data_IF_150644751731
#
_entry.id   IF_150644751731
#
_cell.length_a   1.000
_cell.length_b   1.000
_cell.length_c   1.000
_cell.angle_alpha   90.00
_cell.angle_beta   90.00
_cell.angle_gamma   90.00
#
_symmetry.space_group_name_H-M   'P 1'
#
loop_
_entity.id
_entity.type
_entity.pdbx_description
1 polymer ?
#
# COMPACT_ATOMS: atom_id res chain seq x y z
N UNK A 1 -11.11 22.00 23.05
CA UNK A 1 -10.59 20.93 23.33
C UNK A 1 -9.11 21.27 22.63
N UNK A 2 -7.95 20.74 23.60
CA UNK A 2 -7.00 21.20 23.10
C UNK A 2 -6.29 20.25 22.31
N UNK A 3 -5.80 20.13 21.22
CA UNK A 3 -5.11 19.00 20.74
C UNK A 3 -4.24 18.39 21.56
N UNK A 4 -4.30 16.97 21.89
CA UNK A 4 -3.48 16.67 22.60
C UNK A 4 -1.99 16.61 22.51
N UNK A 5 -0.84 17.22 22.68
CA UNK A 5 0.19 17.19 22.05
C UNK A 5 1.26 16.17 21.25
N UNK A 6 0.88 16.09 20.20
CA UNK A 6 1.59 14.97 19.10
C UNK A 6 2.52 14.82 19.37
N UNK A 7 3.40 14.29 19.81
CA UNK A 7 4.86 14.74 20.25
C UNK A 7 5.57 13.18 19.41
N UNK A 8 6.06 12.91 17.97
CA UNK A 8 6.38 12.14 17.78
C UNK A 8 8.25 12.38 17.89
N UNK A 9 8.91 11.62 17.81
CA UNK A 9 10.60 11.79 17.50
C UNK A 9 10.60 12.29 16.06
N UNK A 10 11.94 13.07 16.25
CA UNK A 10 12.43 13.66 14.77
C UNK A 10 13.06 12.30 13.96
N UNK A 11 13.31 10.83 14.50
CA UNK A 11 13.91 9.78 14.54
C UNK A 11 12.43 9.25 13.36
N UNK A 12 11.40 8.89 14.05
CA UNK A 12 10.28 8.33 13.27
C UNK A 12 9.53 9.64 12.71
N UNK A 13 9.57 10.82 12.80
CA UNK A 13 8.96 11.33 11.02
C UNK A 13 10.06 11.16 10.13
N UNK A 14 11.64 11.40 10.13
CA UNK A 14 12.37 11.27 9.33
C UNK A 14 12.21 9.23 8.40
N UNK A 15 12.03 8.81 9.19
CA UNK A 15 12.16 7.72 8.88
C UNK A 15 10.58 7.41 8.50
N UNK A 16 9.72 7.76 8.45
CA UNK A 16 8.35 7.81 7.79
C UNK A 16 8.84 8.16 6.48
N UNK A 17 9.24 9.82 6.38
CA UNK A 17 9.26 10.55 5.40
C UNK A 17 10.33 9.58 4.08
N UNK A 18 11.69 8.63 4.76
CA UNK A 18 12.15 7.98 4.14
C UNK A 18 11.39 6.46 3.51
N UNK A 19 10.47 5.84 4.19
CA UNK A 19 9.72 5.32 3.75
C UNK A 19 8.93 5.15 2.62
N UNK A 20 8.37 6.81 2.47
CA UNK A 20 7.61 7.07 1.34
C UNK A 20 8.07 7.48 0.28
N UNK A 21 9.30 8.44 0.28
CA UNK A 21 10.21 8.78 -0.29
C UNK A 21 10.82 7.53 -1.47
N UNK A 22 11.19 6.68 -0.09
CA UNK A 22 11.52 5.23 -0.87
C UNK A 22 10.55 4.13 -1.86
N UNK A 23 9.23 4.64 -1.12
CA UNK A 23 7.99 3.93 -2.07
C UNK A 23 7.64 4.50 -3.02
N UNK A 24 7.30 5.81 -3.48
CA UNK A 24 7.43 6.57 -4.35
C UNK A 24 8.75 6.60 -5.22
N UNK A 25 9.58 6.42 -5.15
CA UNK A 25 11.21 6.22 -5.96
C UNK A 25 10.91 4.94 -6.54
N UNK A 26 10.17 4.02 -5.80
CA UNK A 26 10.33 2.21 -6.28
C UNK A 26 9.04 2.52 -7.57
N UNK A 27 8.17 3.01 -6.83
CA UNK A 27 6.70 3.57 -7.80
C UNK A 27 7.27 4.00 -9.00
N UNK A 28 7.89 4.91 -9.64
CA UNK A 28 8.79 5.89 -10.03
C UNK A 28 9.63 4.79 -11.06
N UNK A 29 10.50 4.18 -10.32
CA UNK A 29 11.41 2.53 -11.39
C UNK A 29 10.33 1.99 -11.73
N UNK A 30 9.03 1.54 -11.37
CA UNK A 30 8.64 0.65 -11.70
C UNK A 30 7.91 1.08 -12.99
N UNK A 31 7.02 2.33 -12.99
CA UNK A 31 6.85 2.79 -14.41
C UNK A 31 7.62 3.22 -15.63
N UNK A 32 8.66 3.28 -15.02
CA UNK A 32 9.65 3.52 -15.84
C UNK A 32 10.26 2.55 -16.79
N UNK A 33 10.44 0.79 -15.87
CA UNK A 33 10.24 -0.27 -15.80
C UNK A 33 8.93 -0.66 -16.96
N UNK A 34 7.85 -0.30 -17.01
CA UNK A 34 6.87 -0.49 -17.49
C UNK A 34 6.72 -0.56 -18.74
N UNK A 35 7.22 1.46 -18.75
CA UNK A 35 7.54 2.03 -20.00
C UNK A 35 8.60 1.49 -21.05
N UNK A 36 9.69 0.65 -20.13
CA UNK A 36 11.24 0.44 -21.17
C UNK A 36 10.48 -0.86 -21.50
N UNK A 37 10.15 -1.86 -20.99
CA UNK A 37 9.16 -3.33 -21.82
C UNK A 37 8.04 -3.26 -22.70
N UNK A 38 7.36 -1.81 -22.91
CA UNK A 38 6.38 -1.42 -24.04
C UNK A 38 5.31 -1.40 -23.35
N UNK A 39 4.92 -2.21 -21.92
CA UNK A 39 3.85 -2.35 -21.11
C UNK A 39 3.29 -0.57 -20.84
N UNK A 40 3.54 0.13 -20.72
CA UNK A 40 2.93 1.51 -20.80
C UNK A 40 4.15 2.43 -22.14
N UNK A 41 3.04 3.58 -22.71
CA UNK A 41 3.69 4.70 -22.82
C UNK A 41 4.15 5.72 -22.04
N UNK A 42 5.46 6.03 -22.53
CA UNK A 42 6.24 7.03 -21.65
C UNK A 42 5.81 8.77 -21.28
N UNK A 43 4.98 8.94 -22.76
CA UNK A 43 4.69 10.26 -21.98
C UNK A 43 3.05 9.71 -21.26
N UNK A 44 2.89 8.45 -20.55
CA UNK A 44 1.71 8.34 -19.50
C UNK A 44 2.21 8.26 -18.45
N UNK A 45 3.69 8.40 -18.08
CA UNK A 45 4.34 8.39 -16.81
C UNK A 45 3.78 9.51 -16.11
N UNK A 46 4.00 11.17 -16.96
CA UNK A 46 4.05 12.16 -16.48
C UNK A 46 2.54 12.80 -15.78
N UNK A 47 1.30 12.29 -16.43
CA UNK A 47 0.56 12.30 -15.87
C UNK A 47 0.28 11.68 -14.48
N UNK A 48 0.28 10.46 -14.87
CA UNK A 48 0.10 9.45 -13.24
C UNK A 48 0.72 10.46 -11.95
N UNK A 49 2.07 10.57 -12.10
CA UNK A 49 3.18 11.27 -11.38
C UNK A 49 2.71 12.48 -11.26
N UNK A 50 2.32 13.07 -11.33
CA UNK A 50 1.27 14.26 -11.54
C UNK A 50 0.08 14.33 -11.07
N UNK A 51 -0.72 13.36 -10.97
CA UNK A 51 -2.32 13.23 -10.18
C UNK A 51 -1.91 12.53 -8.78
N UNK A 52 -0.66 11.65 -8.87
CA UNK A 52 -0.12 11.57 -7.32
C UNK A 52 0.10 12.71 -6.16
N UNK A 53 1.08 13.35 -7.15
CA UNK A 53 1.46 14.65 -6.48
C UNK A 53 0.47 15.44 -6.26
N UNK A 54 -0.57 15.91 -6.76
CA UNK A 54 -1.30 16.21 -6.75
C UNK A 54 -2.85 15.81 -5.63
N UNK A 55 -2.35 14.97 -5.48
CA UNK A 55 -3.40 13.95 -4.42
C UNK A 55 -3.01 14.14 -3.17
N UNK A 56 -1.09 13.95 -3.31
CA UNK A 56 -0.33 14.44 -1.60
C UNK A 56 -0.41 15.67 -1.46
N UNK A 57 -0.79 16.86 -2.33
CA UNK A 57 -0.91 17.87 -1.87
C UNK A 57 -2.33 18.24 -1.23
N UNK A 58 -2.97 17.62 -1.83
CA UNK A 58 -4.62 17.85 -1.28
C UNK A 58 -4.90 17.03 0.07
N UNK A 59 -4.28 15.64 0.19
CA UNK A 59 -4.19 14.67 1.53
C UNK A 59 -3.35 15.60 2.69
N UNK A 60 -2.32 16.01 2.53
CA UNK A 60 -0.79 17.30 3.02
C UNK A 60 -2.16 17.98 3.66
N UNK A 61 -2.28 19.19 2.71
CA UNK A 61 -3.30 19.80 2.91
C UNK A 61 -4.57 20.06 3.96
N UNK A 62 -5.37 19.03 3.70
CA UNK A 62 -6.54 18.41 4.45
C UNK A 62 -5.99 18.41 5.69
N UNK A 63 -5.18 17.37 5.93
CA UNK A 63 -4.53 17.31 7.13
C UNK A 63 -4.05 18.12 8.12
N UNK A 64 -3.03 19.26 6.83
CA UNK A 64 -2.82 20.45 7.59
C UNK A 64 -3.83 21.10 8.45
N UNK A 65 -4.33 21.31 7.54
CA UNK A 65 -6.16 22.18 7.70
C UNK A 65 -6.86 21.79 9.07
N UNK A 66 -6.38 20.10 9.32
CA UNK A 66 -7.15 19.68 10.70
C UNK A 66 -8.43 19.12 10.13
N UNK A 67 -8.53 18.82 8.84
CA UNK A 67 -10.07 18.17 8.53
C UNK A 67 -10.10 16.76 8.96
N UNK A 68 -8.94 15.78 9.08
CA UNK A 68 -9.02 14.48 9.75
C UNK A 68 -9.33 14.48 10.89
N UNK A 69 -9.15 15.56 11.70
CA UNK A 69 -9.70 15.26 13.01
C UNK A 69 -11.32 15.37 14.03
N UNK A 70 -12.11 15.59 12.83
CA UNK A 70 -13.41 15.38 13.30
C UNK A 70 -13.59 14.08 13.62
N UNK A 71 -14.69 13.51 14.59
CA UNK A 71 -15.05 12.55 14.98
C UNK A 71 -16.14 11.79 14.22
N UNK A 72 -16.70 13.04 12.90
CA UNK A 72 -18.06 12.89 12.81
C UNK A 72 -18.37 11.92 11.70
N UNK A 73 -19.38 11.03 11.64
CA UNK A 73 -19.49 10.24 10.85
C UNK A 73 -20.19 10.57 9.36
N UNK A 74 -19.54 9.78 8.15
CA UNK A 74 -18.27 9.25 8.17
C UNK A 74 -16.98 10.15 8.41
N UNK A 75 -15.89 9.18 9.13
CA UNK A 75 -14.94 10.30 9.55
C UNK A 75 -14.07 10.98 7.92
N UNK A 76 -13.75 11.88 8.03
CA UNK A 76 -13.17 12.34 6.69
C UNK A 76 -12.01 11.80 6.31
N UNK A 77 -10.92 11.09 7.47
CA UNK A 77 -9.67 10.24 7.03
C UNK A 77 -10.62 9.04 6.36
N UNK A 78 -11.66 8.22 6.89
CA UNK A 78 -12.41 7.71 6.35
C UNK A 78 -12.64 7.59 4.30
N UNK A 79 -13.13 8.75 4.28
CA UNK A 79 -13.73 8.83 3.20
C UNK A 79 -12.24 9.28 2.53
N UNK A 80 -11.20 10.08 2.98
CA UNK A 80 -10.02 9.64 1.90
C UNK A 80 -9.83 8.25 1.55
N UNK A 81 -9.35 7.38 2.23
CA UNK A 81 -9.40 6.39 1.98
C UNK A 81 -10.07 5.27 1.48
N UNK A 82 -11.70 5.55 1.37
CA UNK A 82 -12.21 5.08 -0.08
C UNK A 82 -12.34 5.95 -1.08
N UNK A 83 -11.92 7.30 -1.14
CA UNK A 83 -11.50 7.81 -2.46
C UNK A 83 -10.24 7.06 -3.33
N UNK A 84 -9.22 6.71 -2.55
CA UNK A 84 -8.02 6.47 -2.91
C UNK A 84 -8.18 4.64 -3.19
N UNK A 85 -8.74 4.54 -2.35
CA UNK A 85 -9.01 2.90 -2.83
C UNK A 85 -9.84 2.31 -4.42
N UNK A 86 -11.00 3.46 -4.27
CA UNK A 86 -11.76 3.75 -5.53
C UNK A 86 -10.76 3.93 -6.56
N UNK A 87 -9.80 4.72 -6.43
CA UNK A 87 -9.19 5.17 -7.91
C UNK A 87 -8.21 4.38 -8.20
N UNK A 88 -7.64 3.18 -7.26
CA UNK A 88 -7.20 2.40 -7.19
C UNK A 88 -7.87 0.94 -8.00
N UNK A 89 -8.72 0.45 -7.64
CA UNK A 89 -9.73 0.03 -8.07
C UNK A 89 -10.13 0.19 -9.36
N UNK A 90 -10.25 1.36 -9.74
CA UNK A 90 -10.65 2.50 -10.84
C UNK A 90 -9.78 1.75 -12.30
N UNK A 91 -8.38 2.25 -11.50
CA UNK A 91 -7.09 2.27 -12.50
C UNK A 91 -6.98 0.59 -12.99
N UNK A 92 -6.86 -0.31 -11.65
CA UNK A 92 -7.06 -1.41 -12.23
C UNK A 92 -8.00 -1.86 -13.21
N UNK A 93 -9.23 -1.84 -13.08
CA UNK A 93 -10.64 -2.26 -13.82
C UNK A 93 -10.30 -1.59 -15.24
N UNK A 94 -10.11 -0.70 -15.60
CA UNK A 94 -9.80 -0.09 -16.48
C UNK A 94 -8.47 -1.01 -17.49
N UNK A 95 -9.40 -1.33 -19.05
CA UNK A 95 -8.77 -2.64 -19.97
C UNK A 95 -6.80 -1.88 -20.34
N UNK A 96 -7.24 -0.32 -20.70
CA UNK A 96 -5.67 0.01 -21.02
C UNK A 96 -4.52 0.07 -19.95
N UNK A 97 -5.40 0.20 -19.04
CA UNK A 97 -4.52 -0.21 -17.38
C UNK A 97 -3.99 -1.41 -17.12
N UNK A 98 -4.83 -2.31 -17.46
CA UNK A 98 -4.58 -3.79 -16.62
C UNK A 98 -3.92 -4.24 -17.90
N UNK A 99 -3.86 -3.91 -19.32
CA UNK A 99 -3.16 -4.59 -20.14
C UNK A 99 -1.77 -4.50 -19.63
N UNK A 100 -1.44 -3.01 -19.56
CA UNK A 100 -0.15 -2.80 -19.02
C UNK A 100 0.49 -2.96 -17.64
N UNK A 101 -0.06 -3.30 -16.52
CA UNK A 101 0.31 -3.76 -15.20
C UNK A 101 0.54 -5.15 -15.72
N UNK A 102 -0.14 -5.95 -16.47
CA UNK A 102 0.09 -7.88 -17.08
C UNK A 102 1.24 -7.69 -17.11
N UNK A 103 1.41 -6.82 -18.42
CA UNK A 103 2.77 -6.58 -19.47
C UNK A 103 4.33 -6.33 -18.32
N UNK A 104 3.89 -5.46 -17.66
CA UNK A 104 4.98 -5.13 -16.62
C UNK A 104 5.46 -6.49 -15.78
N UNK A 105 6.87 -7.18 -15.67
CA UNK A 105 7.47 -8.01 -14.85
C UNK A 105 6.57 -8.06 -13.60
N UNK A 106 6.37 -8.99 -13.33
CA UNK A 106 5.32 -9.68 -11.98
C UNK A 106 6.62 -9.36 -11.16
N UNK A 107 8.08 -9.79 -11.10
CA UNK A 107 8.67 -10.13 -9.68
C UNK A 107 8.75 -7.86 -9.17
N UNK A 108 8.53 -7.42 -10.55
CA UNK A 108 8.20 -5.57 -9.90
C UNK A 108 7.42 -5.15 -8.82
N UNK A 109 6.25 -5.89 -9.54
CA UNK A 109 4.89 -6.00 -8.67
C UNK A 109 4.83 -5.94 -7.20
N UNK A 110 5.58 -7.34 -6.76
CA UNK A 110 5.45 -7.87 -6.12
C UNK A 110 6.63 -7.62 -5.46
N UNK A 111 8.04 -7.23 -5.71
CA UNK A 111 8.99 -6.72 -4.85
C UNK A 111 8.61 -5.60 -4.55
N UNK A 112 7.81 -3.95 -5.02
CA UNK A 112 7.11 -2.89 -5.07
C UNK A 112 6.82 -3.19 -3.36
N UNK A 113 5.92 -3.87 -3.25
CA UNK A 113 4.89 -4.65 -1.94
C UNK A 113 6.14 -4.55 -0.76
N UNK A 114 7.56 -4.85 -0.67
CA UNK A 114 8.50 -4.60 0.30
C UNK A 114 8.77 -3.61 1.05
N UNK A 115 8.09 -2.41 0.84
CA UNK A 115 8.09 -1.20 1.24
C UNK A 115 7.07 -1.32 2.80
N UNK A 116 6.24 -2.43 2.93
CA UNK A 116 5.63 -2.33 4.20
C UNK A 116 6.64 -3.07 5.10
N UNK A 117 7.59 -4.03 5.12
CA UNK A 117 8.95 -4.70 5.58
C UNK A 117 9.40 -2.83 6.56
N UNK A 118 9.97 -1.94 6.03
CA UNK A 118 10.48 -0.79 6.91
C UNK A 118 9.52 -0.02 7.39
N UNK A 119 7.97 0.02 6.61
CA UNK A 119 6.91 0.77 7.10
C UNK A 119 6.81 0.52 8.39
N UNK A 120 6.30 -1.14 8.66
CA UNK A 120 5.98 -1.97 10.03
C UNK A 120 6.93 -1.70 11.02
N UNK A 121 8.63 -1.73 11.02
CA UNK A 121 9.74 -1.27 11.53
C UNK A 121 9.31 0.23 12.27
N UNK A 122 8.84 1.29 11.44
CA UNK A 122 8.60 2.55 11.62
C UNK A 122 7.22 2.78 12.64
N UNK A 123 6.25 2.21 12.33
CA UNK A 123 5.32 1.42 13.16
C UNK A 123 5.17 1.18 14.06
N UNK A 124 6.12 0.23 14.46
CA UNK A 124 6.50 -0.16 15.68
C UNK A 124 6.89 0.85 16.44
N UNK A 125 8.00 1.53 16.14
CA UNK A 125 8.73 2.28 16.43
C UNK A 125 7.82 3.69 16.92
N UNK A 126 6.61 3.80 16.21
CA UNK A 126 5.25 4.99 16.38
C UNK A 126 4.67 4.00 17.94
N UNK A 127 4.48 2.80 18.07
CA UNK A 127 3.94 2.05 19.40
C UNK A 127 4.88 2.13 20.29
N UNK A 128 6.07 2.22 20.32
CA UNK A 128 6.99 2.23 21.22
C UNK A 128 7.22 3.54 21.94
N UNK A 129 7.05 4.55 20.86
CA UNK A 129 6.99 6.17 21.57
C UNK A 129 5.56 6.33 21.92
N UNK A 130 4.44 5.63 21.56
CA UNK A 130 3.19 6.30 22.85
C UNK A 130 2.54 7.14 21.78
N UNK A 131 2.97 6.74 20.30
CA UNK A 131 2.09 7.69 19.50
C UNK A 131 1.07 7.00 18.78
N UNK A 132 1.26 5.50 18.38
CA UNK A 132 0.25 4.69 17.74
C UNK A 132 -0.30 3.27 18.88
N UNK A 133 -1.46 3.33 18.20
CA UNK A 133 -1.80 2.44 19.64
C UNK A 133 -1.40 0.65 19.14
N UNK A 134 -0.97 -0.25 20.22
CA UNK A 134 -0.62 -1.22 20.22
C UNK A 134 -1.60 -2.21 19.09
N UNK A 135 -2.21 -2.56 19.21
CA UNK A 135 -3.21 -3.03 18.07
C UNK A 135 -2.61 -3.07 16.71
N UNK A 136 -1.92 -1.77 16.12
CA UNK A 136 -1.65 -1.44 15.36
C UNK A 136 -0.19 -2.22 14.54
N UNK A 137 0.42 -2.57 16.09
CA UNK A 137 1.86 -2.91 15.72
C UNK A 137 1.73 -4.27 15.23
N UNK A 138 3.30 -5.02 14.89
CA UNK A 138 3.43 -6.31 14.50
C UNK A 138 3.41 -7.09 15.45
N UNK A 139 3.48 -6.86 16.92
CA UNK A 139 2.76 -7.39 18.29
C UNK A 139 1.54 -7.30 18.73
N UNK A 140 1.03 -7.10 17.88
CA UNK A 140 -0.23 -6.51 18.15
C UNK A 140 -1.22 -7.52 17.10
N UNK A 141 -1.85 -6.82 15.91
CA UNK A 141 -2.81 -7.48 15.24
C UNK A 141 -2.49 -7.27 13.88
N UNK A 142 -1.31 -6.52 13.67
CA UNK A 142 -0.83 -6.10 12.34
C UNK A 142 0.40 -7.02 12.07
N UNK A 143 -0.04 -8.13 11.23
CA UNK A 143 0.90 -8.83 10.31
C UNK A 143 1.92 -8.69 9.42
N UNK A 144 1.25 -6.98 9.09
CA UNK A 144 1.96 -7.17 7.18
C UNK A 144 3.39 -7.18 7.35
N UNK A 145 4.31 -7.25 8.51
CA UNK A 145 5.89 -7.36 7.84
C UNK A 145 5.89 -8.50 7.29
N UNK A 146 5.32 -9.66 7.66
CA UNK A 146 5.37 -10.98 7.28
C UNK A 146 5.52 -10.86 5.80
N UNK A 147 4.11 -9.85 5.60
CA UNK A 147 3.76 -9.37 4.45
C UNK A 147 4.87 -8.75 3.10
N UNK A 148 5.76 -7.77 4.34
CA UNK A 148 6.56 -7.03 3.66
C UNK A 148 7.66 -7.92 3.55
N UNK A 149 8.12 -8.61 4.08
CA UNK A 149 9.13 -10.00 4.27
C UNK A 149 8.99 -10.75 3.00
N UNK A 150 7.90 -11.98 2.70
CA UNK A 150 7.07 -12.40 1.64
C UNK A 150 7.42 -11.57 0.48
N UNK A 151 7.17 -10.14 0.24
CA UNK A 151 7.46 -9.66 -0.73
C UNK A 151 8.77 -9.59 -1.69
N UNK A 152 9.51 -9.03 -0.12
CA UNK A 152 11.27 -8.93 -0.76
C UNK A 152 12.14 -10.37 -1.56
N UNK A 153 11.44 -11.35 -0.60
CA UNK A 153 11.86 -12.86 -0.64
C UNK A 153 11.40 -13.68 -2.01
N UNK A 154 9.91 -13.31 -2.35
CA UNK A 154 9.29 -13.64 -3.69
C UNK A 154 9.62 -12.73 -4.84
N UNK A 155 9.60 -11.72 -4.51
CA UNK A 155 9.89 -10.75 -5.76
C UNK A 155 11.74 -10.95 -6.03
N UNK A 156 12.77 -11.33 -5.48
CA UNK A 156 13.27 -11.52 -5.58
C UNK A 156 13.81 -12.70 -6.57
N UNK A 157 12.59 -14.27 -5.72
CA UNK A 157 13.00 -15.38 -6.57
C UNK A 157 12.27 -15.47 -7.57
N UNK A 158 11.24 -14.28 -8.26
CA UNK A 158 10.45 -13.78 -9.36
C UNK A 158 11.47 -13.56 -10.21
N UNK A 159 12.03 -12.21 -10.03
CA UNK A 159 13.02 -11.79 -11.02
C UNK A 159 14.30 -12.74 -11.27
N UNK A 160 14.42 -14.11 -10.28
CA UNK A 160 15.85 -14.57 -10.63
C UNK A 160 15.20 -15.28 -11.11
N UNK A 161 14.07 -15.85 -11.74
CA UNK A 161 13.48 -16.96 -12.52
C UNK A 161 13.77 -16.63 -13.61
N UNK A 162 12.81 -15.15 -13.89
CA UNK A 162 12.59 -14.92 -14.99
C UNK A 162 13.23 -14.42 -15.84
N UNK A 163 14.80 -13.97 -15.48
CA UNK A 163 16.66 -14.08 -15.74
C UNK A 163 16.92 -15.25 -16.28
N UNK A 164 16.31 -16.58 -15.36
CA UNK A 164 16.60 -18.03 -15.91
C UNK A 164 15.53 -18.46 -17.11
N UNK A 165 14.93 -17.66 -17.69
CA UNK A 165 13.77 -18.19 -18.41
C UNK A 165 12.66 -19.04 -17.77
N UNK A 166 12.50 -19.12 -16.45
CA UNK A 166 11.52 -20.09 -16.21
C UNK A 166 10.64 -19.22 -15.24
N UNK A 167 9.46 -20.15 -15.46
CA UNK A 167 8.13 -20.14 -15.27
C UNK A 167 7.93 -19.39 -14.20
N UNK A 168 6.52 -18.60 -13.55
CA UNK A 168 6.82 -18.04 -12.33
C UNK A 168 5.86 -19.06 -11.73
N UNK A 169 6.44 -19.41 -10.26
CA UNK A 169 5.51 -20.73 -9.03
C UNK A 169 4.05 -20.21 -8.82
N UNK A 170 3.48 -20.39 -9.17
CA UNK A 170 2.10 -19.86 -9.54
C UNK A 170 1.06 -20.07 -8.26
N UNK A 171 1.20 -20.96 -7.63
CA UNK A 171 0.91 -21.52 -6.08
C UNK A 171 1.36 -20.41 -4.76
N UNK A 172 2.63 -20.02 -5.60
CA UNK A 172 3.48 -19.23 -4.25
C UNK A 172 2.83 -17.90 -4.48
N UNK A 173 2.56 -17.38 -5.82
CA UNK A 173 2.26 -16.25 -5.87
C UNK A 173 0.63 -16.46 -4.92
N UNK A 174 -0.18 -16.87 -5.79
CA UNK A 174 -1.72 -16.99 -4.94
C UNK A 174 -1.66 -17.22 -3.92
N UNK A 175 -0.85 -18.04 -3.24
CA UNK A 175 -0.68 -17.83 -1.34
C UNK A 175 0.08 -16.63 -1.24
N UNK A 176 0.71 -16.10 -1.64
CA UNK A 176 1.15 -14.62 -1.24
C UNK A 176 0.09 -13.74 -1.05
N UNK A 177 -0.27 -13.54 -2.48
CA UNK A 177 -2.00 -12.13 -2.71
C UNK A 177 -2.46 -12.51 -2.01
N UNK A 178 -3.23 -13.92 -1.74
CA UNK A 178 -4.39 -14.34 -0.65
C UNK A 178 -3.86 -13.91 1.09
N UNK A 179 -2.38 -14.26 1.90
CA UNK A 179 -2.16 -13.58 2.77
C UNK A 179 -1.78 -12.50 2.51
N UNK A 180 -1.80 -11.70 1.69
CA UNK A 180 -1.77 -10.19 1.56
C UNK A 180 -2.45 -9.40 1.65
N UNK A 181 -3.06 -10.13 0.75
CA UNK A 181 -5.04 -8.86 1.10
C UNK A 181 -5.46 -9.41 2.31
N UNK A 182 -5.92 -10.53 2.41
CA UNK A 182 -6.22 -10.58 3.84
C UNK A 182 -5.37 -9.69 5.11
N UNK A 183 -4.15 -10.19 5.40
CA UNK A 183 -3.57 -9.09 6.32
C UNK A 183 -4.20 -7.16 6.11
N UNK A 184 -3.62 -7.06 4.59
CA UNK A 184 -4.32 -5.76 4.84
C UNK A 184 -5.57 -5.48 5.02
N UNK A 185 -6.40 -6.12 4.59
CA UNK A 185 -7.87 -6.31 4.95
C UNK A 185 -7.83 -5.90 6.74
N UNK A 186 -7.39 -7.00 7.52
CA UNK A 186 -7.43 -6.94 8.81
C UNK A 186 -6.46 -5.59 9.36
N UNK A 187 -5.58 -4.99 8.68
CA UNK A 187 -4.61 -3.34 9.39
C UNK A 187 -5.66 -2.74 9.36
N UNK A 188 -6.55 -2.68 8.06
CA UNK A 188 -7.74 -1.41 7.84
C UNK A 188 -8.90 -1.81 9.05
N UNK A 189 -9.40 -2.97 9.33
CA UNK A 189 -10.24 -3.18 10.23
C UNK A 189 -10.03 -2.28 11.63
N UNK A 190 -8.94 -2.99 11.94
CA UNK A 190 -7.86 -3.06 13.07
C UNK A 190 -7.90 -1.35 13.31
N UNK A 191 -7.12 -0.82 12.46
CA UNK A 191 -7.12 1.21 11.92
C UNK A 191 -8.54 2.05 12.53
N UNK A 192 -9.68 1.50 11.46
CA UNK A 192 -10.65 1.77 11.40
C UNK A 192 -11.55 1.69 13.35
N UNK A 193 -11.11 0.59 13.93
CA UNK A 193 -11.85 0.05 15.36
C UNK A 193 -10.99 0.81 16.37
N UNK A 194 -9.61 1.33 16.05
CA UNK A 194 -9.06 1.72 17.00
C UNK A 194 -8.91 3.50 16.71
N UNK A 195 -9.67 4.29 16.08
CA UNK A 195 -9.72 5.23 15.62
C UNK A 195 -10.94 6.08 16.21
N UNK A 196 -10.83 6.69 17.07
CA UNK A 196 -12.10 7.99 17.73
C UNK A 196 -13.17 7.88 16.68
N UNK A 197 -14.94 7.71 17.22
CA UNK A 197 -15.86 8.37 16.42
C UNK A 197 -16.61 7.00 16.50
N UNK A 198 -18.15 7.00 16.22
CA UNK A 198 -18.54 5.75 16.02
C UNK A 198 -17.97 4.34 15.43
N UNK A 199 -17.27 4.58 15.16
CA UNK A 199 -16.42 3.04 14.56
C UNK A 199 -15.90 2.37 15.42
N UNK A 200 -15.26 2.84 16.60
CA UNK A 200 -14.79 3.02 17.91
C UNK A 200 -15.08 1.07 18.60
N UNK A 201 -14.26 0.64 18.37
CA UNK A 201 -14.56 -0.63 19.19
C UNK A 201 -13.57 -1.71 19.76
N UNK A 202 -12.22 -0.83 19.54
CA UNK A 202 -11.11 -1.33 20.34
C UNK A 202 -10.94 0.14 21.08
N UNK A 203 -10.64 0.33 22.68
CA UNK A 203 -10.32 1.60 22.70
C UNK A 203 -8.97 1.03 23.40
N UNK A 204 -8.18 1.96 23.08
CA UNK A 204 -6.90 1.86 22.87
C UNK A 204 -6.38 3.43 23.83
N UNK A 205 -4.84 3.28 24.45
CA UNK A 205 -4.64 4.72 24.72
C UNK A 205 -2.85 4.48 24.21
N UNK A 206 -2.40 5.58 23.59
CA UNK A 206 -3.00 6.82 22.70
C UNK A 206 -4.36 5.92 21.74
N UNK A 207 -5.34 6.63 21.76
CA UNK A 207 -6.09 6.22 19.95
C UNK A 207 -5.95 6.46 18.80
N UNK A 208 -6.44 5.60 17.74
CA UNK A 208 -5.91 5.89 16.30
C UNK A 208 -5.93 7.56 15.46
N UNK A 209 -5.31 8.39 16.35
CA UNK A 209 -5.04 9.36 15.83
C UNK A 209 -3.91 10.37 14.82
N UNK A 210 -2.77 9.55 14.91
CA UNK A 210 -1.32 9.76 14.49
C UNK A 210 -1.56 10.01 13.00
N UNK A 211 -2.62 8.77 12.07
CA UNK A 211 -2.71 9.11 10.81
C UNK A 211 -3.09 9.95 10.27
N UNK A 212 -3.86 11.15 11.09
CA UNK A 212 -4.40 12.22 10.93
C UNK A 212 -3.26 13.39 10.49
N UNK A 213 -2.32 13.22 11.47
CA UNK A 213 -1.54 14.33 10.83
C UNK A 213 -0.12 14.38 9.96
N UNK A 214 0.80 15.19 9.53
CA UNK A 214 1.90 14.91 8.61
C UNK A 214 2.70 14.59 9.24
N UNK A 215 3.75 13.84 8.73
CA UNK A 215 3.60 13.25 7.12
C UNK A 215 2.85 12.18 7.36
N UNK A 216 2.20 11.43 8.44
CA UNK A 216 1.87 10.56 8.29
C UNK A 216 0.10 9.80 8.01
N UNK A 217 -0.53 10.90 7.16
CA UNK A 217 -1.36 10.37 6.44
C UNK A 217 -0.96 10.29 5.17
N UNK A 218 -0.39 10.25 4.95
CA UNK A 218 0.27 9.75 3.50
C UNK A 218 0.34 7.80 4.00
N UNK A 219 0.11 7.40 4.65
CA UNK A 219 -0.01 5.67 5.02
C UNK A 219 -1.39 5.57 4.25
N UNK A 220 -2.62 6.35 5.11
CA UNK A 220 -3.65 5.98 4.20
C UNK A 220 -4.11 6.32 3.00
N UNK A 221 -3.70 7.38 2.58
CA UNK A 221 -3.46 8.56 1.35
C UNK A 221 -2.85 7.95 0.27
N UNK A 222 -1.71 7.43 0.67
CA UNK A 222 -0.74 6.65 -0.50
C UNK A 222 -0.04 5.25 -0.27
N UNK A 223 0.24 5.10 0.70
CA UNK A 223 0.97 3.57 1.36
C UNK A 223 -0.32 2.51 1.18
N UNK A 224 -1.20 2.65 1.84
CA UNK A 224 -2.37 1.74 2.19
C UNK A 224 -3.08 0.95 0.41
N UNK A 225 -3.38 2.56 -0.19
CA UNK A 225 -3.97 2.15 -1.31
C UNK A 225 -2.82 1.61 -2.60
N UNK A 226 -1.58 1.79 -2.26
CA UNK A 226 -0.49 1.17 -3.52
C UNK A 226 -0.36 -0.05 -2.91
N UNK A 227 -0.75 -0.61 -1.88
CA UNK A 227 -0.72 -1.94 -1.23
C UNK A 227 -2.06 -2.32 -1.68
N UNK A 228 -3.08 -2.23 -1.76
CA UNK A 228 -3.86 -2.36 -2.72
C UNK A 228 -4.00 -2.82 -4.08
N UNK A 229 -3.08 -1.90 -4.68
CA UNK A 229 -3.03 -1.44 -5.86
C UNK A 229 -1.87 -2.58 -6.30
N UNK A 230 -0.84 -2.95 -5.80
CA UNK A 230 0.08 -4.18 -5.42
C UNK A 230 -1.09 -5.59 -6.21
N UNK A 231 -1.80 -5.76 -4.69
CA UNK A 231 -2.19 -6.97 -4.73
C UNK A 231 -3.61 -7.75 -5.88
N UNK A 232 -4.24 -6.34 -6.19
CA UNK A 232 -4.94 -6.42 -7.30
C UNK A 232 -4.00 -6.48 -8.82
N UNK A 233 -2.75 -5.63 -8.70
CA UNK A 233 -1.75 -6.28 -9.54
C UNK A 233 -1.67 -7.17 -10.32
N UNK A 234 -1.42 -7.90 -8.90
CA UNK A 234 -0.76 -9.16 -8.82
C UNK A 234 -2.27 -10.11 -9.01
N UNK A 235 -3.55 -10.09 -8.49
CA UNK A 235 -4.44 -11.05 -9.03
C UNK A 235 -4.90 -10.42 -10.62
N UNK A 236 -4.92 -9.26 -11.18
CA UNK A 236 -4.87 -9.39 -12.78
C UNK A 236 -3.61 -10.15 -13.82
N UNK A 237 -3.01 -10.27 -12.95
CA UNK A 237 -1.53 -11.25 -13.90
C UNK A 237 -1.74 -12.31 -13.76
N UNK A 238 -1.78 -13.05 -12.54
CA UNK A 238 -2.89 -14.50 -12.22
C UNK A 238 -3.67 -14.98 -13.15
N UNK A 239 -4.90 -13.97 -13.17
CA UNK A 239 -5.92 -14.38 -14.09
C UNK A 239 -5.62 -14.25 -15.30
N UNK A 240 -4.90 -13.92 -16.32
CA UNK A 240 -4.41 -13.32 -17.25
C UNK A 240 -3.38 -14.36 -17.58
N UNK A 241 -2.56 -15.28 -16.79
CA UNK A 241 -1.77 -16.17 -17.43
C UNK A 241 -2.55 -17.25 -16.95
N UNK A 242 -4.12 -17.44 -16.20
CA UNK A 242 -4.22 -18.54 -16.54
C UNK A 242 -5.36 -18.80 -17.80
N UNK A 243 -6.10 -17.65 -18.41
CA UNK A 243 -6.27 -17.60 -19.10
C UNK A 243 -5.49 -18.13 -20.91
N UNK A 244 -4.46 -17.76 -20.54
CA UNK A 244 -3.24 -18.00 -21.32
C UNK A 244 -2.52 -19.22 -21.48
N UNK A 245 -2.64 -19.92 -20.76
CA UNK A 245 -2.47 -21.37 -20.61
C UNK A 245 -3.38 -22.22 -21.27
N UNK A 246 -4.62 -21.57 -20.20
CA UNK A 246 -5.91 -22.81 -21.27
C UNK A 246 -6.51 -22.45 -22.38
N UNK A 247 -5.83 -21.27 -23.34
CA UNK A 247 -5.64 -21.13 -24.51
C UNK A 247 -4.41 -21.86 -25.29
N UNK A 248 -3.20 -22.30 -24.36
CA UNK A 248 -2.48 -23.56 -25.10
C UNK A 248 -2.95 -24.42 -24.71
N UNK A 249 -3.33 -24.74 -24.01
CA UNK A 249 -4.01 -26.30 -23.42
C UNK A 249 -3.42 -26.98 -22.48
N UNK A 250 -2.92 -25.87 -22.03
CA UNK A 250 -1.44 -26.44 -20.42
C UNK A 250 -2.32 -26.26 -19.48
N UNK A 251 -4.06 -26.22 -19.02
CA UNK A 251 -4.56 -26.19 -18.15
C UNK A 251 -4.35 -27.56 -17.50
N UNK A 252 -3.47 -27.65 -16.04
CA UNK A 252 -3.55 -29.07 -15.79
C UNK A 252 -4.07 -28.90 -14.21
#
# INVERSE_FOLDING_TARGET
>A
MSTPDFTASTFLVVAFIAVVAGTLTGLVAWLRLAARTGALSPRSVRPVLGALAAWMVVAGGLSLAGVFHSEAFPPPLMILLWIAAAGVIAVVAVPRSRRAIVAAPLWATVLLQCFRLPLELVMHRAFVESVMPAPMSFDGRNFDIVTGALALALGLWLWSRERAGKEPPRAAVWAYNLVGIGLLVNVIVVAVMCMPGPMQRIVTDPPNVWVTYLPFVYLPAVLVPLALWGHLSTFAWLLHDRADRANRGEAS
#
